data_IF_484200024612
#
_entry.id   IF_484200024612
#
_cell.length_a   1.000
_cell.length_b   1.000
_cell.length_c   1.000
_cell.angle_alpha   90.00
_cell.angle_beta   90.00
_cell.angle_gamma   90.00
#
_symmetry.space_group_name_H-M   'P 1'
#
loop_
_entity.id
_entity.type
_entity.pdbx_description
1 polymer ?
#
# COMPACT_ATOMS: atom_id res chain seq x y z
N UNK A 1 39.06 3.90 -17.40
CA UNK A 1 37.38 3.53 -17.35
C UNK A 1 36.38 3.90 -16.43
N UNK A 2 35.93 4.82 -15.99
CA UNK A 2 35.25 4.89 -15.10
C UNK A 2 33.38 4.62 -15.57
N UNK A 3 32.99 3.24 -14.55
CA UNK A 3 31.53 3.04 -14.82
C UNK A 3 30.70 3.80 -13.93
N UNK A 4 29.83 4.46 -15.19
CA UNK A 4 28.84 5.31 -14.62
C UNK A 4 27.57 4.93 -13.97
N UNK A 5 28.02 4.83 -12.56
CA UNK A 5 26.88 3.99 -11.83
C UNK A 5 25.63 5.02 -12.01
N UNK A 6 24.65 4.37 -12.47
CA UNK A 6 22.98 4.59 -12.01
C UNK A 6 22.59 6.07 -11.84
N UNK A 7 22.37 6.46 -13.22
CA UNK A 7 20.84 7.55 -12.46
C UNK A 7 20.48 7.45 -13.77
N UNK A 8 19.39 6.34 -14.31
CA UNK A 8 18.64 6.54 -15.69
C UNK A 8 17.78 7.90 -15.16
N UNK A 9 17.81 8.64 -16.43
CA UNK A 9 17.02 9.74 -16.33
C UNK A 9 15.52 9.83 -15.19
N UNK A 10 15.55 10.02 -14.22
CA UNK A 10 14.38 10.00 -13.63
C UNK A 10 13.57 11.37 -13.79
N UNK A 11 14.33 12.18 -14.43
CA UNK A 11 13.19 13.21 -14.68
C UNK A 11 12.17 13.15 -15.96
N UNK A 12 11.87 11.93 -16.82
CA UNK A 12 10.78 11.20 -17.80
C UNK A 12 10.28 10.97 -16.74
N UNK A 13 10.28 9.84 -15.76
CA UNK A 13 9.80 9.37 -15.28
C UNK A 13 8.66 9.79 -14.30
N UNK A 14 9.46 11.59 -13.61
CA UNK A 14 8.72 12.15 -13.14
C UNK A 14 7.54 13.03 -13.90
N UNK A 15 8.10 13.03 -14.88
CA UNK A 15 6.51 13.91 -16.06
C UNK A 15 5.72 13.38 -16.36
N UNK A 16 6.07 11.10 -16.08
CA UNK A 16 4.59 10.78 -15.97
C UNK A 16 3.54 11.03 -14.71
N UNK A 17 3.73 11.66 -13.69
CA UNK A 17 3.16 12.38 -12.27
C UNK A 17 2.79 13.55 -12.75
N UNK A 18 3.13 14.26 -14.07
CA UNK A 18 2.47 15.62 -14.56
C UNK A 18 1.09 15.25 -15.29
N UNK A 19 0.64 13.84 -15.86
CA UNK A 19 -0.55 13.53 -16.59
C UNK A 19 -1.31 13.34 -15.43
N UNK A 20 -2.11 14.48 -15.37
CA UNK A 20 -3.78 13.82 -14.47
C UNK A 20 -4.27 13.17 -14.91
N UNK A 21 -4.92 12.46 -14.15
CA UNK A 21 -6.39 11.79 -15.09
C UNK A 21 -7.63 11.18 -14.00
N UNK A 22 -8.26 11.55 -13.62
CA UNK A 22 -9.32 11.22 -12.57
C UNK A 22 -8.99 11.92 -11.17
N UNK A 23 -10.12 12.06 -10.96
CA UNK A 23 -10.55 12.08 -8.64
C UNK A 23 -11.26 11.42 -8.59
N UNK A 24 -10.34 9.69 -8.28
CA UNK A 24 -11.05 8.91 -7.47
C UNK A 24 -11.65 8.70 -6.18
N UNK A 25 -12.40 7.93 -5.91
CA UNK A 25 -13.59 7.91 -4.56
C UNK A 25 -12.76 7.15 -3.38
N UNK A 26 -11.34 6.53 -3.63
CA UNK A 26 -10.67 5.86 -2.86
C UNK A 26 -10.46 6.52 -1.51
N UNK A 27 -10.86 6.09 -0.26
CA UNK A 27 -10.71 6.19 0.74
C UNK A 27 -10.98 4.89 1.93
N UNK A 28 -10.15 5.45 2.83
CA UNK A 28 -10.18 4.17 3.92
C UNK A 28 -10.93 4.22 4.56
N UNK A 29 -12.39 5.16 4.56
CA UNK A 29 -13.70 5.26 5.62
C UNK A 29 -14.81 4.40 4.59
N UNK A 30 -14.16 3.78 2.95
CA UNK A 30 -14.88 2.83 2.41
C UNK A 30 -15.08 1.42 3.07
N UNK A 31 -14.43 1.06 4.29
CA UNK A 31 -14.27 -0.47 4.75
C UNK A 31 -14.56 -0.29 6.48
N UNK A 32 -15.21 -1.48 6.78
CA UNK A 32 -14.80 -1.29 8.11
C UNK A 32 -13.56 -1.10 9.07
N UNK A 33 -13.81 -0.16 9.91
CA UNK A 33 -12.77 0.48 10.68
C UNK A 33 -11.96 -0.58 11.18
N UNK A 34 -12.88 -1.62 12.09
CA UNK A 34 -12.18 -2.66 12.86
C UNK A 34 -11.67 -3.62 11.39
N UNK A 35 -11.22 -3.80 10.49
CA UNK A 35 -10.31 -4.31 9.35
C UNK A 35 -9.03 -3.86 9.93
N UNK A 36 -9.35 -2.22 9.30
CA UNK A 36 -7.52 -1.24 9.22
C UNK A 36 -7.40 -1.64 10.65
N UNK A 37 -8.05 -1.87 12.02
CA UNK A 37 -7.57 -1.94 13.72
C UNK A 37 -6.76 -3.66 13.46
N UNK A 38 -8.02 -4.34 12.84
CA UNK A 38 -7.02 -6.04 12.81
C UNK A 38 -6.07 -6.06 12.18
N UNK A 39 -5.80 -5.21 10.85
CA UNK A 39 -4.23 -5.54 10.28
C UNK A 39 -3.35 -4.78 11.18
N UNK A 40 -3.60 -3.64 11.72
CA UNK A 40 -2.15 -3.21 12.60
C UNK A 40 -1.92 -4.00 13.84
N UNK A 41 -3.17 -4.91 14.45
CA UNK A 41 -2.83 -5.47 15.48
C UNK A 41 -2.10 -6.94 15.13
N UNK A 42 -2.77 -6.91 13.96
CA UNK A 42 -1.86 -8.43 13.51
C UNK A 42 -0.48 -8.71 12.74
N UNK A 43 -0.37 -7.29 11.93
CA UNK A 43 1.43 -7.21 12.25
C UNK A 43 2.20 -6.64 13.38
N UNK A 44 0.88 -6.24 14.42
CA UNK A 44 2.18 -5.42 15.56
C UNK A 44 2.29 -6.45 16.38
N UNK A 45 1.65 -7.44 16.49
CA UNK A 45 1.49 -8.95 17.19
C UNK A 45 2.82 -9.71 16.73
N UNK A 46 3.07 -9.50 15.36
CA UNK A 46 4.15 -10.44 14.55
C UNK A 46 5.50 -9.45 14.96
N UNK A 47 5.57 -8.37 15.58
CA UNK A 47 6.70 -7.01 15.86
C UNK A 47 7.31 -6.38 14.69
N UNK A 48 6.14 -6.54 13.69
CA UNK A 48 5.90 -5.71 12.27
C UNK A 48 5.76 -4.17 12.82
N UNK A 49 5.00 -3.64 11.20
CA UNK A 49 4.56 -2.08 11.40
C UNK A 49 3.90 -2.35 10.13
N UNK A 50 2.80 -1.13 9.71
CA UNK A 50 2.08 -1.14 8.56
C UNK A 50 1.90 0.08 8.42
N UNK A 51 1.71 1.01 7.26
CA UNK A 51 1.75 2.21 6.62
C UNK A 51 0.61 1.89 6.06
N UNK A 52 -0.36 3.15 5.99
CA UNK A 52 -2.01 3.33 4.91
C UNK A 52 -1.60 4.50 4.22
N UNK A 53 -1.82 4.20 3.16
CA UNK A 53 -1.48 5.65 2.37
C UNK A 53 -2.91 5.32 0.91
N UNK A 54 -3.07 6.36 0.02
CA UNK A 54 -3.81 6.24 -1.10
C UNK A 54 -2.65 7.54 -2.47
N UNK A 55 -2.98 6.95 -3.59
CA UNK A 55 -2.58 7.45 -4.49
C UNK A 55 -3.30 9.25 -4.58
N UNK A 56 -2.12 9.68 -4.97
CA UNK A 56 -2.39 10.76 -5.50
C UNK A 56 -3.76 11.86 -5.93
N UNK A 57 -4.20 10.70 -7.15
CA UNK A 57 -5.68 10.99 -7.70
C UNK A 57 -6.50 10.05 -6.92
N UNK A 58 -6.55 10.04 -5.72
CA UNK A 58 -7.56 8.91 -5.00
C UNK A 58 -8.34 7.64 -5.84
N UNK A 59 -7.21 7.36 -7.08
CA UNK A 59 -7.44 6.31 -7.95
C UNK A 59 -7.28 5.20 -7.22
N UNK A 60 -6.75 4.73 -6.07
CA UNK A 60 -6.58 3.80 -5.38
C UNK A 60 -5.48 3.72 -3.98
N UNK A 61 -5.76 2.52 -3.13
CA UNK A 61 -5.40 2.56 -1.88
C UNK A 61 -3.81 1.63 -1.60
N UNK A 62 -3.33 2.60 -0.57
CA UNK A 62 -1.43 1.58 -0.66
C UNK A 62 -1.27 0.94 0.85
N UNK A 63 -1.16 -0.20 1.08
CA UNK A 63 -1.04 -0.46 2.34
C UNK A 63 0.38 -1.17 2.18
N UNK A 64 1.53 -0.41 3.12
CA UNK A 64 2.74 -1.28 3.22
C UNK A 64 2.53 -1.90 4.42
N UNK A 65 3.41 -3.22 4.54
CA UNK A 65 3.78 -3.86 5.48
C UNK A 65 5.31 -4.29 5.97
N UNK A 66 5.93 -3.64 6.97
CA UNK A 66 6.86 -3.68 7.02
C UNK A 66 6.97 -5.09 8.22
N UNK A 67 7.41 -5.67 7.77
CA UNK A 67 8.37 -7.24 9.03
C UNK A 67 9.15 -7.81 9.00
N UNK A 68 10.22 -8.27 9.62
CA UNK A 68 11.75 -8.42 9.72
C UNK A 68 12.67 -7.25 8.72
N UNK A 69 12.85 -8.21 7.63
CA UNK A 69 13.92 -7.76 6.79
C UNK A 69 12.95 -7.19 5.19
N UNK A 70 12.13 -7.81 5.32
CA UNK A 70 11.11 -7.69 4.41
C UNK A 70 9.82 -6.37 4.35
N UNK A 71 9.71 -5.66 3.28
CA UNK A 71 8.55 -4.51 3.39
C UNK A 71 8.21 -4.73 1.96
N UNK A 72 6.87 -5.06 2.29
CA UNK A 72 5.96 -5.33 0.88
C UNK A 72 4.76 -4.74 0.71
N UNK A 73 4.34 -3.48 -0.22
CA UNK A 73 3.22 -2.85 -0.33
C UNK A 73 2.43 -3.19 -1.33
N UNK A 74 0.89 -3.30 -0.71
CA UNK A 74 0.06 -3.60 -1.45
C UNK A 74 -0.54 -2.67 -2.34
N UNK A 75 -1.29 -2.77 -3.25
CA UNK A 75 -2.13 -1.43 -3.81
C UNK A 75 -3.65 -2.38 -4.15
N UNK A 76 -4.72 -1.60 -3.93
CA UNK A 76 -5.88 -1.51 -4.11
C UNK A 76 -6.46 -0.92 -5.11
N UNK A 77 -7.40 -1.10 -5.95
CA UNK A 77 -7.91 -0.21 -6.40
C UNK A 77 -9.05 0.61 -6.00
N UNK A 78 -9.87 1.72 -6.63
CA UNK A 78 -10.41 2.29 -5.78
C UNK A 78 -12.13 1.58 -5.64
N UNK A 79 -12.05 0.90 -6.51
CA UNK A 79 -13.27 0.66 -6.46
C UNK A 79 -13.23 -1.13 -6.06
N UNK A 80 -12.15 -1.65 -5.41
CA UNK A 80 -11.94 -2.81 -4.68
C UNK A 80 -12.66 -2.77 -3.33
N UNK A 81 -13.22 -4.22 -3.24
CA UNK A 81 -14.17 -4.78 -2.33
C UNK A 81 -12.80 -4.30 -0.76
N UNK A 82 -12.65 -3.52 -0.34
CA UNK A 82 -12.01 -2.89 0.99
C UNK A 82 -11.90 -4.65 2.07
N UNK A 83 -13.04 -4.25 2.73
CA UNK A 83 -12.92 -5.27 3.28
C UNK A 83 -12.84 -6.86 3.35
N UNK A 84 -13.10 -7.22 1.85
CA UNK A 84 -12.89 -8.45 1.51
C UNK A 84 -11.20 -8.75 1.55
N UNK A 85 -10.76 -7.81 0.81
CA UNK A 85 -8.86 -7.45 0.79
C UNK A 85 -8.46 -7.39 2.00
N UNK A 86 -8.85 -6.84 3.09
CA UNK A 86 -8.69 -6.64 4.30
C UNK A 86 -8.46 -7.87 5.07
N UNK A 87 -9.82 -8.38 4.96
CA UNK A 87 -9.86 -9.81 5.69
C UNK A 87 -8.87 -10.65 5.47
N UNK A 88 -8.74 -10.98 3.45
CA UNK A 88 -6.95 -11.70 3.41
C UNK A 88 -6.11 -11.25 3.85
N UNK A 89 -5.97 -10.16 3.51
CA UNK A 89 -4.35 -9.72 4.52
C UNK A 89 -4.64 -10.12 6.26
N UNK A 90 -5.20 -9.51 6.91
CA UNK A 90 -5.77 -9.95 8.58
C UNK A 90 -5.64 -11.50 8.06
N UNK A 91 -6.34 -12.14 7.58
CA UNK A 91 -6.13 -13.76 7.39
C UNK A 91 -4.43 -14.21 7.49
N UNK A 92 -3.82 -13.74 6.29
CA UNK A 92 -2.53 -14.12 6.13
C UNK A 92 -1.70 -14.05 6.91
N UNK A 93 -1.74 -12.76 7.64
CA UNK A 93 -1.00 -12.17 8.93
C UNK A 93 -1.06 -12.98 10.06
N UNK A 94 -2.76 -13.68 10.67
CA UNK A 94 -2.85 -14.65 11.73
C UNK A 94 -2.47 -15.59 11.58
N UNK A 95 -1.93 -16.42 10.21
CA UNK A 95 -1.38 -17.80 9.67
C UNK A 95 0.00 -17.40 9.74
N UNK A 96 0.70 -16.05 10.09
CA UNK A 96 2.21 -16.52 10.31
C UNK A 96 2.82 -16.09 11.62
N UNK A 97 1.28 -15.97 12.58
CA UNK A 97 1.52 -15.92 14.39
C UNK A 97 1.34 -17.63 14.61
#
# INVERSE_FOLDING_TARGET
>A
MAKTRGSVKNSRRLDAFAKRSGAGDASWKNCDQDWVRSVVVAITDLGGAATFGLSRDRGAYSLTLLLDDTRETLWFNGDADLDDELRTVVSKLDAMA
#
